data_IF_272103669252
#
_entry.id   IF_272103669252
#
_cell.length_a   1.000
_cell.length_b   1.000
_cell.length_c   1.000
_cell.angle_alpha   90.00
_cell.angle_beta   90.00
_cell.angle_gamma   90.00
#
_symmetry.space_group_name_H-M   'P 1'
#
loop_
_entity.id
_entity.type
_entity.pdbx_description
1 polymer ?
#
# COMPACT_ATOMS: atom_id res chain seq x y z
N UNK A 1 5.49 6.21 10.22
CA UNK A 1 5.45 4.75 9.44
C UNK A 1 6.46 4.13 8.65
N UNK A 2 6.86 5.17 7.91
CA UNK A 2 8.26 5.50 6.46
C UNK A 2 9.70 4.63 6.67
N UNK A 3 9.74 5.47 8.04
CA UNK A 3 11.07 5.64 8.70
C UNK A 3 11.10 4.27 9.22
N UNK A 4 10.20 3.56 9.55
CA UNK A 4 10.13 2.39 9.92
C UNK A 4 10.48 1.41 9.23
N UNK A 5 9.62 1.12 8.10
CA UNK A 5 9.55 0.36 6.77
C UNK A 5 11.20 1.05 6.17
N UNK A 6 12.11 1.58 6.24
CA UNK A 6 13.05 1.98 6.07
C UNK A 6 13.92 1.34 6.61
N UNK A 7 14.09 1.44 8.22
CA UNK A 7 14.54 0.29 9.23
C UNK A 7 14.49 -1.27 8.86
N UNK A 8 13.50 -1.51 8.65
CA UNK A 8 12.83 -2.62 8.16
C UNK A 8 14.21 -3.61 7.08
N UNK A 9 14.08 -2.33 6.13
CA UNK A 9 15.30 -3.20 4.72
C UNK A 9 16.51 -2.93 5.49
N UNK A 10 16.98 -2.11 6.23
CA UNK A 10 18.59 -1.36 6.11
C UNK A 10 19.28 -2.03 7.40
N UNK A 11 18.36 -2.89 8.46
CA UNK A 11 19.13 -2.99 9.57
C UNK A 11 18.98 -4.52 9.14
N UNK A 12 18.54 -5.20 8.43
CA UNK A 12 19.23 -7.11 7.77
C UNK A 12 20.39 -6.35 6.92
N UNK A 13 20.98 -5.49 6.42
CA UNK A 13 22.01 -5.39 5.75
C UNK A 13 23.37 -4.88 6.82
N UNK A 14 22.95 -4.45 7.87
CA UNK A 14 24.07 -3.92 8.66
C UNK A 14 24.59 -5.40 9.32
N UNK A 15 25.64 -5.78 8.96
CA UNK A 15 26.63 -6.63 9.99
C UNK A 15 27.19 -6.79 11.04
N UNK A 16 26.56 -6.51 11.98
CA UNK A 16 26.46 -5.99 13.62
C UNK A 16 27.95 -6.26 13.66
N UNK A 17 29.12 -7.16 13.24
CA UNK A 17 30.45 -7.39 13.60
C UNK A 17 31.18 -6.32 12.95
N UNK A 18 31.21 -6.10 11.48
CA UNK A 18 32.37 -5.29 10.77
C UNK A 18 30.98 -4.60 9.80
N UNK A 19 31.34 -2.99 9.56
CA UNK A 19 30.65 -2.40 9.23
C UNK A 19 31.19 -1.69 8.12
N UNK A 20 31.42 -1.81 7.09
CA UNK A 20 32.46 -1.29 6.07
C UNK A 20 31.41 -0.61 5.18
N UNK A 21 31.10 0.77 5.42
CA UNK A 21 30.28 1.74 4.76
C UNK A 21 30.47 1.67 3.84
N UNK A 22 31.62 1.65 2.62
CA UNK A 22 32.44 1.86 1.59
C UNK A 22 31.45 0.57 0.81
N UNK A 23 31.57 -1.16 1.58
CA UNK A 23 30.69 -1.93 0.59
C UNK A 23 29.30 -1.46 1.07
N UNK A 24 29.01 -1.16 1.87
CA UNK A 24 27.33 -1.07 2.11
C UNK A 24 26.52 0.32 1.09
N UNK A 25 27.41 1.00 1.21
CA UNK A 25 26.84 2.08 0.20
C UNK A 25 27.07 1.61 -1.48
N UNK A 26 27.68 0.78 -1.71
CA UNK A 26 28.02 0.29 -3.35
C UNK A 26 27.06 -1.14 -2.88
N UNK A 27 26.45 -1.48 -1.86
CA UNK A 27 25.59 -2.48 -2.35
C UNK A 27 23.90 -2.05 -2.26
N UNK A 28 23.96 -0.58 -1.72
CA UNK A 28 22.52 -0.26 -1.59
C UNK A 28 21.75 0.95 -3.16
N UNK A 29 23.25 0.90 -4.02
CA UNK A 29 22.75 1.68 -5.41
C UNK A 29 21.82 1.43 -6.53
N UNK A 30 21.76 -0.35 -6.30
CA UNK A 30 21.25 -0.93 -7.35
C UNK A 30 19.54 -0.68 -6.56
N UNK A 31 19.19 -0.97 -5.41
CA UNK A 31 18.29 -0.81 -4.48
C UNK A 31 17.50 0.50 -4.45
N UNK A 32 18.61 1.84 -5.22
CA UNK A 32 18.14 3.22 -4.98
C UNK A 32 17.58 3.28 -6.09
N UNK A 33 18.50 2.68 -7.26
CA UNK A 33 17.77 3.31 -8.86
C UNK A 33 16.60 2.33 -8.93
N UNK A 34 16.45 1.15 -8.19
CA UNK A 34 14.81 0.30 -8.17
C UNK A 34 14.05 1.57 -8.00
N UNK A 35 14.04 2.07 -6.44
CA UNK A 35 13.43 3.09 -6.30
C UNK A 35 13.16 4.61 -6.72
N UNK A 36 13.94 4.85 -7.60
CA UNK A 36 14.34 5.96 -8.37
C UNK A 36 12.92 5.55 -9.48
N UNK A 37 13.43 4.66 -10.13
CA UNK A 37 12.64 4.32 -11.32
C UNK A 37 11.05 3.94 -11.16
N UNK A 38 10.97 3.46 -10.11
CA UNK A 38 9.83 3.11 -10.10
C UNK A 38 9.24 4.68 -9.22
N UNK A 39 9.68 5.47 -8.76
CA UNK A 39 9.26 7.24 -8.58
C UNK A 39 8.44 7.73 -9.79
N UNK A 40 9.93 7.57 -10.46
CA UNK A 40 9.38 8.32 -12.05
C UNK A 40 8.55 7.72 -13.05
N UNK A 41 8.39 6.22 -12.85
CA UNK A 41 7.02 6.11 -13.57
C UNK A 41 5.97 6.19 -12.75
N UNK A 42 5.70 5.89 -11.57
CA UNK A 42 4.88 6.58 -11.09
C UNK A 42 4.14 7.96 -11.34
N UNK A 43 4.93 8.99 -11.34
CA UNK A 43 4.77 10.33 -11.52
C UNK A 43 4.82 10.68 -12.99
N UNK A 44 5.27 9.70 -13.84
CA UNK A 44 4.58 9.63 -15.44
C UNK A 44 3.12 8.83 -15.81
N UNK A 45 2.65 8.19 -14.83
CA UNK A 45 1.41 7.14 -15.20
C UNK A 45 0.76 8.43 -14.10
N UNK A 46 1.13 9.72 -13.70
CA UNK A 46 -0.04 10.76 -13.31
C UNK A 46 -0.29 10.73 -11.75
N UNK A 47 0.69 10.14 -11.28
CA UNK A 47 0.37 9.72 -9.32
C UNK A 47 1.13 11.52 -9.32
N UNK A 48 0.42 11.88 -8.70
CA UNK A 48 1.29 13.76 -8.12
C UNK A 48 1.41 13.65 -6.74
N UNK A 49 0.76 12.77 -5.97
CA UNK A 49 0.13 13.06 -4.37
C UNK A 49 2.10 11.94 -4.30
N UNK A 50 2.58 13.75 -3.68
CA UNK A 50 3.81 13.40 -3.18
C UNK A 50 4.57 12.25 -2.01
N UNK A 51 3.70 12.27 -1.37
CA UNK A 51 3.73 11.04 0.02
C UNK A 51 3.35 10.02 -0.75
N UNK A 52 2.58 9.26 -1.50
CA UNK A 52 2.33 8.33 -2.30
C UNK A 52 3.49 7.61 -3.06
N UNK A 53 3.85 8.67 -3.48
CA UNK A 53 5.33 8.82 -4.66
C UNK A 53 6.75 7.85 -3.31
N UNK A 54 6.55 8.94 -2.10
CA UNK A 54 7.74 8.52 -1.54
C UNK A 54 7.74 7.15 -0.81
N UNK A 55 6.33 7.05 -0.34
CA UNK A 55 6.17 5.58 0.26
C UNK A 55 6.23 4.60 -0.27
N UNK A 56 5.84 4.66 -1.91
CA UNK A 56 5.78 3.04 -3.01
C UNK A 56 7.29 3.27 -3.24
N UNK A 57 8.22 4.42 -3.45
CA UNK A 57 9.75 4.41 -3.42
C UNK A 57 10.40 3.95 -2.42
N UNK A 58 10.14 4.07 -0.87
CA UNK A 58 11.00 3.47 0.13
C UNK A 58 10.05 2.15 -0.19
N UNK A 59 9.47 1.83 -0.45
CA UNK A 59 9.00 0.23 -0.12
C UNK A 59 9.27 -0.39 -1.22
N UNK A 60 9.64 -0.21 -1.99
CA UNK A 60 10.45 -0.60 -3.66
C UNK A 60 11.85 -1.02 -3.82
N UNK A 61 12.71 0.16 -2.74
CA UNK A 61 13.83 0.23 -1.93
C UNK A 61 13.73 -0.98 -1.49
N UNK A 62 12.79 -0.97 -0.21
CA UNK A 62 13.29 -2.40 1.17
C UNK A 62 12.91 -3.49 0.22
N UNK A 63 11.91 -3.58 -0.66
CA UNK A 63 11.45 -4.71 -1.53
C UNK A 63 12.20 -5.97 -2.45
N UNK A 64 13.26 -4.44 -3.25
CA UNK A 64 14.14 -5.18 -3.79
C UNK A 64 15.78 -5.37 -2.91
N UNK A 65 15.68 -4.36 -1.59
CA UNK A 65 16.70 -5.35 -0.78
C UNK A 65 16.38 -6.71 0.03
N UNK A 66 15.44 -7.06 0.05
CA UNK A 66 14.97 -7.76 0.41
C UNK A 66 15.25 -8.97 -0.45
N UNK A 67 14.69 -9.32 -1.78
CA UNK A 67 14.86 -9.99 -2.88
C UNK A 67 16.02 -10.28 -3.31
N UNK A 68 17.34 -9.16 -3.44
CA UNK A 68 18.54 -9.39 -3.65
C UNK A 68 19.43 -10.26 -2.38
N UNK A 69 19.06 -10.27 -1.27
CA UNK A 69 19.39 -10.70 -0.09
C UNK A 69 19.14 -12.27 -0.13
N UNK A 70 17.79 -12.85 -0.33
CA UNK A 70 17.06 -13.58 -0.72
C UNK A 70 18.06 -14.55 -2.22
N UNK A 71 18.26 -13.44 -3.05
CA UNK A 71 18.76 -14.43 -3.95
C UNK A 71 19.79 -14.52 -4.16
N UNK A 72 21.17 -14.14 -2.88
CA UNK A 72 22.40 -13.95 -2.76
C UNK A 72 22.58 -15.77 -2.13
N UNK A 73 21.99 -15.29 -0.90
CA UNK A 73 21.41 -16.47 -0.03
C UNK A 73 21.22 -18.08 -1.10
N UNK A 74 20.14 -18.16 -1.62
CA UNK A 74 20.47 -19.22 -3.03
C UNK A 74 21.03 -19.51 -3.90
N UNK A 75 21.58 -18.21 -4.53
CA UNK A 75 22.64 -18.28 -5.15
C UNK A 75 23.72 -19.06 -4.70
N UNK A 76 23.97 -18.73 -3.99
CA UNK A 76 25.05 -19.03 -3.18
C UNK A 76 25.57 -20.74 -2.36
N UNK A 77 24.12 -20.86 -2.25
CA UNK A 77 23.44 -22.69 -2.38
C UNK A 77 24.13 -23.71 -3.57
N UNK A 78 23.40 -22.81 -4.29
CA UNK A 78 23.35 -23.05 -5.65
C UNK A 78 24.95 -23.64 -6.33
N UNK A 79 25.59 -22.71 -5.96
CA UNK A 79 27.08 -22.63 -6.61
C UNK A 79 28.01 -23.82 -5.66
N UNK A 80 27.43 -24.01 -4.04
CA UNK A 80 28.30 -24.32 -3.05
C UNK A 80 28.32 -25.99 -3.12
N UNK A 81 26.41 -25.99 -3.48
CA UNK A 81 25.83 -27.84 -3.34
C UNK A 81 25.44 -28.25 -4.90
N UNK A 82 25.76 -27.68 -5.71
CA UNK A 82 25.18 -28.15 -6.93
C UNK A 82 24.30 -28.29 -7.50
N UNK A 83 22.78 -27.27 -6.72
CA UNK A 83 21.54 -27.93 -6.53
C UNK A 83 21.16 -26.96 -7.57
N UNK A 84 19.90 -27.50 -8.19
CA UNK A 84 18.48 -26.35 -8.90
C UNK A 84 18.15 -25.56 -8.17
N UNK A 85 17.64 -24.68 -9.00
CA UNK A 85 17.05 -23.21 -8.16
C UNK A 85 15.99 -23.83 -7.45
N UNK A 86 15.14 -24.69 -7.27
CA UNK A 86 14.30 -25.60 -6.67
C UNK A 86 14.51 -25.90 -5.53
N UNK A 87 15.29 -26.83 -5.50
CA UNK A 87 15.88 -27.87 -4.13
C UNK A 87 17.20 -26.94 -3.44
N UNK A 88 17.55 -25.82 -4.34
CA UNK A 88 18.20 -24.80 -3.27
C UNK A 88 17.14 -23.99 -2.71
N UNK A 89 16.58 -23.23 -3.46
CA UNK A 89 15.41 -22.51 -2.58
C UNK A 89 14.70 -23.25 -1.11
N UNK A 90 14.31 -24.44 -1.79
CA UNK A 90 13.34 -25.36 -0.59
C UNK A 90 14.48 -25.41 0.39
N UNK A 91 15.85 -26.21 0.65
CA UNK A 91 16.42 -26.32 1.29
C UNK A 91 17.17 -25.19 2.10
N UNK A 92 17.24 -23.55 1.11
CA UNK A 92 17.84 -22.98 2.06
C UNK A 92 16.88 -21.68 3.21
N UNK A 93 15.43 -22.53 2.67
CA UNK A 93 14.50 -21.96 3.76
C UNK A 93 14.42 -22.69 4.99
N UNK A 94 14.30 -24.19 4.30
CA UNK A 94 14.34 -25.24 5.39
C UNK A 94 15.49 -25.00 6.56
N UNK A 95 17.00 -25.04 6.00
CA UNK A 95 17.66 -24.67 6.96
C UNK A 95 17.95 -23.39 7.55
N UNK A 96 17.74 -22.61 7.19
CA UNK A 96 17.32 -21.03 8.06
C UNK A 96 16.04 -20.40 8.03
N UNK A 97 15.23 -21.37 8.64
CA UNK A 97 13.66 -21.00 8.79
C UNK A 97 13.82 -19.31 9.36
N UNK A 98 15.10 -18.85 10.14
CA UNK A 98 14.57 -17.46 10.90
C UNK A 98 14.74 -16.99 10.53
N UNK A 99 15.89 -16.59 8.96
CA UNK A 99 16.70 -15.67 8.19
C UNK A 99 15.24 -15.58 7.33
N UNK A 100 14.73 -16.83 6.79
CA UNK A 100 13.76 -16.65 5.69
C UNK A 100 12.47 -16.61 6.02
N UNK A 101 12.14 -16.55 7.11
CA UNK A 101 10.95 -16.45 7.27
C UNK A 101 11.17 -15.07 8.00
N UNK A 102 11.81 -14.12 8.80
CA UNK A 102 11.73 -12.66 8.29
C UNK A 102 11.65 -12.45 7.41
N UNK A 103 12.50 -12.37 6.60
CA UNK A 103 11.98 -11.82 5.11
C UNK A 103 10.80 -11.84 4.74
N UNK A 104 10.27 -13.29 4.52
CA UNK A 104 8.89 -13.26 4.29
C UNK A 104 8.11 -12.36 4.62
N UNK A 105 7.72 -12.52 6.34
CA UNK A 105 7.02 -11.71 7.33
C UNK A 105 6.85 -10.06 6.64
N UNK A 106 8.42 -9.59 6.70
CA UNK A 106 8.49 -8.21 5.91
C UNK A 106 8.21 -7.74 5.03
N UNK A 107 8.08 -8.52 3.80
CA UNK A 107 7.64 -8.83 2.54
C UNK A 107 6.24 -8.89 2.79
N UNK A 108 5.84 -9.77 3.45
CA UNK A 108 4.25 -9.21 3.96
C UNK A 108 3.65 -8.12 3.79
N UNK A 109 4.55 -7.58 5.22
CA UNK A 109 4.45 -5.83 5.56
C UNK A 109 4.45 -5.04 4.85
N UNK A 110 5.26 -5.29 3.92
CA UNK A 110 5.61 -3.89 2.51
C UNK A 110 4.33 -4.40 1.63
N UNK A 111 3.85 -5.38 1.65
CA UNK A 111 2.39 -5.64 0.52
C UNK A 111 0.90 -5.13 0.92
N UNK A 112 1.32 -4.89 2.29
CA UNK A 112 0.30 -4.46 3.01
C UNK A 112 0.35 -2.78 2.87
N UNK A 113 1.40 -1.99 3.31
CA UNK A 113 2.12 -0.51 2.94
C UNK A 113 1.77 -0.56 1.68
N UNK A 114 1.85 -1.37 0.80
CA UNK A 114 1.80 -0.69 -0.63
C UNK A 114 -0.04 -0.64 -1.07
N UNK A 115 -0.86 -1.38 -0.38
CA UNK A 115 -2.11 -1.73 -0.22
C UNK A 115 -2.51 -0.26 -0.07
N UNK A 116 -2.40 -0.30 1.33
CA UNK A 116 -2.64 0.94 1.78
C UNK A 116 -2.82 2.77 1.40
N UNK A 117 -0.95 2.53 0.99
CA UNK A 117 -0.54 3.35 0.12
C UNK A 117 -1.37 3.62 -1.08
N UNK A 118 -1.84 2.67 -2.05
CA UNK A 118 -2.31 2.50 -3.16
C UNK A 118 -3.96 3.24 -2.82
N UNK A 119 -4.70 2.31 -1.86
CA UNK A 119 -5.88 3.03 -1.60
C UNK A 119 -5.93 4.22 -1.11
N UNK A 120 -5.02 4.71 -0.64
CA UNK A 120 -5.23 6.20 0.09
C UNK A 120 -4.90 7.40 -1.24
N UNK A 121 -4.13 6.63 -1.97
CA UNK A 121 -3.64 7.61 -3.19
C UNK A 121 -4.68 7.87 -4.00
N UNK A 122 -5.74 6.61 -4.66
CA UNK A 122 -6.82 6.86 -5.40
C UNK A 122 -8.36 7.16 -4.67
N UNK A 123 -8.14 7.36 -3.21
CA UNK A 123 -9.04 7.79 -2.30
C UNK A 123 -9.51 9.38 -3.78
N UNK A 124 -10.44 9.47 -3.28
CA UNK A 124 -11.45 10.73 -3.42
C UNK A 124 -12.25 11.49 -2.72
N UNK A 125 -11.80 12.14 -1.40
CA UNK A 125 -12.38 12.32 0.02
C UNK A 125 -13.36 13.88 -0.01
N UNK A 126 -14.37 14.33 -0.02
CA UNK A 126 -14.94 15.66 -0.02
C UNK A 126 -16.26 15.70 1.24
N UNK A 127 -15.69 16.28 2.22
CA UNK A 127 -15.95 16.49 3.09
C UNK A 127 -16.61 17.99 3.06
N UNK A 128 -18.09 17.74 3.16
CA UNK A 128 -19.06 19.48 2.92
C UNK A 128 -20.14 19.25 3.97
N UNK A 129 -20.59 20.06 4.53
CA UNK A 129 -22.20 20.09 5.27
C UNK A 129 -23.02 20.87 3.78
N UNK A 130 -24.28 20.01 4.07
CA UNK A 130 -25.37 20.05 2.48
C UNK A 130 -26.26 20.87 3.22
N UNK A 131 -26.80 21.83 3.06
CA UNK A 131 -28.75 21.86 3.28
C UNK A 131 -29.13 21.17 2.49
N UNK A 132 -30.70 20.93 3.05
CA UNK A 132 -31.49 20.49 1.74
C UNK A 132 -31.54 21.37 0.50
N UNK A 133 -31.77 20.58 -0.66
CA UNK A 133 -30.87 20.99 -1.97
C UNK A 133 -30.18 21.57 -2.58
N UNK A 134 -29.05 21.83 -1.74
CA UNK A 134 -27.34 22.01 -2.03
C UNK A 134 -27.00 20.42 -2.70
N UNK A 135 -25.95 21.12 -3.48
CA UNK A 135 -25.19 19.75 -4.31
C UNK A 135 -23.51 20.16 -4.27
N UNK A 136 -22.92 19.21 -4.49
CA UNK A 136 -21.53 19.01 -4.54
C UNK A 136 -21.35 17.85 -5.33
N UNK A 137 -19.96 18.79 -5.78
CA UNK A 137 -19.42 17.93 -7.54
C UNK A 137 -18.29 17.21 -6.59
N UNK A 138 -18.02 15.90 -7.40
CA UNK A 138 -17.21 14.74 -6.96
C UNK A 138 -17.01 13.96 -8.20
N UNK A 139 -15.47 14.22 -8.50
CA UNK A 139 -15.37 13.34 -9.54
C UNK A 139 -16.09 13.04 -10.73
N UNK A 140 -16.79 13.98 -10.88
CA UNK A 140 -18.00 14.13 -12.23
C UNK A 140 -18.95 14.16 -12.27
N UNK A 141 -19.14 13.60 -10.66
CA UNK A 141 -20.70 13.25 -10.23
C UNK A 141 -21.12 14.51 -9.61
N UNK A 142 -22.69 14.61 -10.43
CA UNK A 142 -22.80 16.38 -8.77
C UNK A 142 -24.50 15.07 -7.58
N UNK A 143 -23.94 15.26 -6.88
CA UNK A 143 -24.48 14.72 -5.58
C UNK A 143 -25.87 15.69 -5.13
N UNK A 144 -26.82 15.92 -4.84
CA UNK A 144 -27.61 16.83 -4.38
C UNK A 144 -28.46 16.13 -3.16
N UNK A 145 -28.49 16.70 -2.36
CA UNK A 145 -28.99 16.13 -0.84
C UNK A 145 -30.23 16.78 -0.92
N UNK A 146 -31.32 15.78 -0.76
CA UNK A 146 -32.47 15.85 -1.63
C UNK A 146 -33.41 16.38 0.27
N UNK A 147 -33.68 15.46 0.75
CA UNK A 147 -33.73 15.04 2.19
C UNK A 147 -33.37 14.21 3.07
N UNK A 148 -33.53 13.95 4.49
CA UNK A 148 -33.58 13.52 5.21
C UNK A 148 -34.56 12.56 6.04
N UNK A 149 -34.10 10.81 5.75
CA UNK A 149 -35.10 10.00 5.96
C UNK A 149 -35.68 9.95 7.79
N UNK A 150 -36.13 10.00 8.56
CA UNK A 150 -36.13 9.37 9.75
C UNK A 150 -37.28 7.80 10.12
N UNK A 151 -36.24 7.20 10.24
CA UNK A 151 -37.72 5.65 10.55
C UNK A 151 -36.97 5.11 11.45
N UNK A 152 -37.96 4.85 12.54
CA UNK A 152 -37.96 4.20 13.61
C UNK A 152 -38.47 2.51 12.91
N UNK A 153 -37.65 2.00 12.69
CA UNK A 153 -37.63 0.42 12.32
C UNK A 153 -38.04 -0.32 14.11
N UNK A 154 -38.98 -1.47 14.11
CA UNK A 154 -39.68 -1.84 15.35
C UNK A 154 -38.94 -3.20 15.03
N UNK A 155 -38.70 -3.54 14.04
CA UNK A 155 -37.69 -5.05 14.44
C UNK A 155 -36.48 -5.00 14.53
N UNK A 156 -36.16 -5.66 15.85
CA UNK A 156 -35.03 -5.82 16.61
C UNK A 156 -34.52 -4.83 17.40
N UNK A 157 -35.51 -4.18 18.57
CA UNK A 157 -34.47 -3.15 19.67
C UNK A 157 -34.52 -1.74 19.41
N UNK A 158 -35.40 -1.15 18.77
CA UNK A 158 -35.33 0.77 18.98
C UNK A 158 -34.02 0.77 18.38
N UNK A 159 -33.81 0.14 16.95
CA UNK A 159 -32.86 1.00 15.88
C UNK A 159 -33.32 2.20 15.20
N UNK A 160 -32.81 3.17 15.57
CA UNK A 160 -32.91 4.36 14.88
C UNK A 160 -32.82 4.54 13.80
N UNK A 161 -33.06 3.97 12.83
CA UNK A 161 -31.91 4.49 11.03
C UNK A 161 -32.37 5.81 10.59
N UNK A 162 -31.42 6.45 10.51
CA UNK A 162 -31.24 7.95 10.18
C UNK A 162 -30.50 7.84 8.63
N UNK A 163 -31.60 8.08 7.94
CA UNK A 163 -30.73 8.23 6.44
C UNK A 163 -30.63 9.34 5.65
N UNK A 164 -29.59 9.94 4.81
CA UNK A 164 -29.60 11.12 4.54
C UNK A 164 -30.22 10.44 2.69
N UNK A 165 -31.06 11.03 1.96
CA UNK A 165 -31.39 10.76 0.51
C UNK A 165 -30.48 12.29 -0.25
N UNK A 166 -29.64 11.18 -0.97
CA UNK A 166 -28.75 12.27 -2.15
C UNK A 166 -29.33 11.45 -3.52
N UNK A 167 -29.45 12.65 -4.55
CA UNK A 167 -29.70 12.90 -5.98
C UNK A 167 -28.32 12.50 -6.73
N UNK A 168 -27.99 11.30 -7.08
CA UNK A 168 -26.91 11.18 -8.25
C UNK A 168 -27.16 11.99 -9.49
N UNK A 169 -26.36 12.73 -9.80
CA UNK A 169 -26.56 13.05 -11.42
C UNK A 169 -25.14 12.97 -11.96
N UNK A 170 -25.08 12.88 -13.18
CA UNK A 170 -23.75 12.65 -14.16
C UNK A 170 -24.10 13.39 -15.42
N UNK A 171 -23.10 14.30 -15.58
CA UNK A 171 -23.47 15.38 -17.25
C UNK A 171 -24.84 16.13 -17.31
N UNK A 172 -25.10 16.08 -15.90
CA UNK A 172 -26.92 16.53 -16.13
C UNK A 172 -28.17 15.42 -15.64
N UNK A 173 -28.08 14.16 -16.27
CA UNK A 173 -28.71 13.06 -16.14
C UNK A 173 -28.35 12.67 -14.57
N UNK A 174 -29.69 12.06 -14.07
CA UNK A 174 -30.18 11.73 -13.00
C UNK A 174 -29.57 10.08 -13.16
N UNK A 175 -28.79 9.81 -12.45
CA UNK A 175 -28.16 7.95 -12.41
C UNK A 175 -28.33 7.26 -11.38
N UNK A 176 -28.78 7.68 -10.43
CA UNK A 176 -28.93 6.85 -9.20
C UNK A 176 -29.86 7.87 -7.88
N UNK A 177 -30.05 7.18 -6.76
CA UNK A 177 -30.54 7.56 -5.59
C UNK A 177 -29.58 6.56 -4.31
N UNK A 178 -28.57 7.71 -3.40
CA UNK A 178 -28.10 6.75 -2.77
C UNK A 178 -28.50 6.96 -1.64
N UNK A 179 -28.88 6.22 -0.44
CA UNK A 179 -29.44 6.47 1.19
C UNK A 179 -28.72 6.13 1.83
N UNK A 180 -27.07 6.51 2.24
CA UNK A 180 -26.54 6.55 3.05
C UNK A 180 -27.07 6.51 4.65
N UNK A 181 -26.83 5.00 5.42
CA UNK A 181 -27.46 5.00 6.88
C UNK A 181 -26.31 4.92 7.61
N UNK A 182 -26.18 6.08 9.17
CA UNK A 182 -25.69 5.89 9.88
C UNK A 182 -26.26 5.17 11.13
N UNK A 183 -24.97 4.17 11.40
CA UNK A 183 -25.86 2.99 12.59
C UNK A 183 -25.19 3.45 13.87
#
# INVERSE_FOLDING_TARGET
GLILVLLIGICPLVDWRRINTGKLLRSLWIQAVVAEAIALLLILLGIREVWAVISFAVTAFVAATILIQMRQGIVARMRSAGENLLVATARAVGNNRRRYGGQIIHFSILLIVMGITGSQAYQSEVQVALAAGESVEVEGYTLTYTSYDYREVEEEGNKIRNQAVLDVYRSGRKVATVRPERN
#
